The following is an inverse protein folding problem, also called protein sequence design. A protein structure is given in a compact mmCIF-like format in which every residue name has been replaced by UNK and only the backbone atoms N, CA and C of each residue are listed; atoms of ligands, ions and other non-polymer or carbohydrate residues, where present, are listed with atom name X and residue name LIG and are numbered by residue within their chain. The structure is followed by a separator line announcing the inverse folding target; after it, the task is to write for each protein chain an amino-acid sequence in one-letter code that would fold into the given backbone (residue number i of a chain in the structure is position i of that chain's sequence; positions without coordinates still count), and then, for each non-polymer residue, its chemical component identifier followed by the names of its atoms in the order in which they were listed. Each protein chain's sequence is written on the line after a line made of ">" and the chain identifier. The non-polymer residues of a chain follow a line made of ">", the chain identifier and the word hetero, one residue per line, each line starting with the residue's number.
data_IF_841394138127
#
_entry.id   IF_841394138127
#
_cell.length_a   1.000
_cell.length_b   1.000
_cell.length_c   1.000
_cell.angle_alpha   90.00
_cell.angle_beta   90.00
_cell.angle_gamma   90.00
#
_symmetry.space_group_name_H-M   'P 1'
#
loop_
_entity.id
_entity.type
_entity.pdbx_description
1 polymer ?
#
# COMPACT_ATOMS: atom_id res chain seq x y z
N UNK A 1 62.93 70.72 -26.45
CA UNK A 1 62.64 69.59 -26.40
C UNK A 1 62.40 69.22 -25.15
N UNK A 2 62.84 70.13 -23.88
CA UNK A 2 62.07 69.22 -22.79
C UNK A 2 60.47 70.03 -22.34
N UNK A 3 60.19 71.27 -23.01
CA UNK A 3 58.83 72.37 -22.86
C UNK A 3 57.85 71.47 -23.74
N UNK A 4 58.28 70.81 -24.76
CA UNK A 4 57.40 69.99 -25.63
C UNK A 4 56.60 68.50 -25.08
N UNK A 5 57.49 67.56 -24.43
CA UNK A 5 57.74 67.01 -23.38
C UNK A 5 56.62 66.84 -22.60
N UNK A 6 56.87 67.86 -21.47
CA UNK A 6 55.75 68.10 -20.27
C UNK A 6 54.62 68.46 -20.84
N UNK A 7 54.23 69.57 -22.39
CA UNK A 7 52.95 69.32 -22.30
C UNK A 7 51.51 67.54 -22.90
N UNK A 8 52.97 66.91 -23.85
CA UNK A 8 52.34 65.64 -24.39
C UNK A 8 52.18 65.24 -22.80
N UNK A 9 52.97 65.24 -21.96
CA UNK A 9 53.28 64.26 -20.48
C UNK A 9 51.70 65.18 -19.76
N UNK A 10 51.01 66.65 -19.76
CA UNK A 10 50.09 66.95 -19.26
C UNK A 10 49.06 66.64 -20.13
N UNK A 11 49.11 66.68 -20.89
CA UNK A 11 47.65 66.01 -21.61
C UNK A 11 47.69 64.68 -21.86
N UNK A 12 48.37 63.47 -21.03
CA UNK A 12 48.42 61.92 -20.94
C UNK A 12 47.69 61.93 -19.40
N UNK A 13 47.98 62.56 -18.94
CA UNK A 13 47.89 63.19 -17.16
C UNK A 13 45.80 63.16 -17.07
N UNK A 14 45.82 64.28 -18.04
CA UNK A 14 44.46 64.72 -18.43
C UNK A 14 43.64 63.47 -18.76
N UNK A 15 43.89 63.19 -19.87
CA UNK A 15 43.41 61.88 -20.33
C UNK A 15 43.00 60.46 -19.65
N UNK A 16 44.67 60.56 -18.43
CA UNK A 16 44.05 59.18 -17.93
C UNK A 16 43.31 59.66 -16.08
N UNK A 17 42.96 61.00 -16.07
CA UNK A 17 42.31 61.43 -15.42
C UNK A 17 41.18 60.99 -15.94
N UNK A 18 40.32 61.61 -17.24
CA UNK A 18 39.39 61.21 -17.24
C UNK A 18 38.87 59.84 -17.66
N UNK A 19 39.62 59.09 -18.01
CA UNK A 19 39.49 57.66 -18.31
C UNK A 19 39.26 57.30 -16.58
N UNK A 20 40.03 57.21 -15.94
CA UNK A 20 39.66 56.94 -14.76
C UNK A 20 38.31 57.33 -14.22
N UNK A 21 37.97 58.21 -14.16
CA UNK A 21 36.74 59.08 -13.90
C UNK A 21 35.61 58.60 -14.85
N UNK A 22 35.39 57.82 -15.99
CA UNK A 22 34.85 57.78 -16.88
C UNK A 22 34.43 55.99 -16.38
N UNK A 23 35.45 55.13 -16.14
CA UNK A 23 35.44 53.90 -15.49
C UNK A 23 34.64 53.62 -14.00
N UNK A 24 35.35 55.07 -13.37
CA UNK A 24 34.49 54.75 -11.47
C UNK A 24 32.65 55.38 -11.66
N UNK A 25 32.85 56.35 -12.93
CA UNK A 25 30.56 56.42 -13.08
C UNK A 25 30.38 55.04 -13.55
N UNK A 26 31.35 53.80 -14.35
CA UNK A 26 30.74 52.73 -15.22
C UNK A 26 30.82 51.79 -14.25
N UNK A 27 31.48 51.60 -13.50
CA UNK A 27 31.65 50.53 -12.30
C UNK A 27 30.45 50.55 -11.38
N UNK A 28 29.90 52.15 -11.13
CA UNK A 28 29.22 52.42 -10.24
C UNK A 28 28.11 52.27 -11.00
N UNK A 29 27.40 52.82 -11.96
CA UNK A 29 26.73 52.07 -13.19
C UNK A 29 25.95 50.61 -12.87
N UNK A 30 26.99 49.98 -13.28
CA UNK A 30 27.24 48.46 -13.04
C UNK A 30 26.78 47.80 -11.76
N UNK A 31 27.27 48.47 -10.92
CA UNK A 31 26.99 47.70 -9.44
C UNK A 31 25.39 48.52 -8.82
N UNK A 32 25.40 49.46 -9.48
CA UNK A 32 23.55 49.91 -9.29
C UNK A 32 22.58 48.60 -10.22
N UNK A 33 23.14 48.55 -11.19
CA UNK A 33 22.34 47.54 -11.75
C UNK A 33 22.77 46.43 -11.49
N UNK A 34 23.09 45.76 -10.79
CA UNK A 34 23.60 44.30 -10.17
C UNK A 34 22.90 44.47 -9.14
N UNK A 35 22.80 45.44 -8.05
CA UNK A 35 21.86 45.56 -6.82
C UNK A 35 19.90 45.23 -7.47
N UNK A 36 20.05 46.22 -8.46
CA UNK A 36 18.57 45.95 -8.68
C UNK A 36 18.32 44.46 -9.35
N UNK A 37 19.02 43.64 -9.99
CA UNK A 37 18.89 42.40 -10.34
C UNK A 37 18.82 41.61 -9.24
N UNK A 38 19.78 41.79 -8.17
CA UNK A 38 19.23 41.13 -6.93
C UNK A 38 18.43 41.08 -6.38
N UNK A 39 17.79 42.24 -6.19
CA UNK A 39 16.42 43.05 -5.37
C UNK A 39 15.56 41.94 -6.25
N UNK A 40 15.25 42.23 -7.21
CA UNK A 40 13.87 41.73 -7.95
C UNK A 40 14.22 40.02 -7.96
N UNK A 41 15.60 39.58 -8.49
CA UNK A 41 15.52 38.22 -7.75
C UNK A 41 14.97 37.41 -6.86
N UNK A 42 15.73 38.18 -5.68
CA UNK A 42 14.85 37.71 -3.98
C UNK A 42 13.62 37.61 -3.46
N UNK A 43 13.05 39.45 -4.37
CA UNK A 43 11.66 39.24 -4.57
C UNK A 43 10.77 38.05 -4.75
N UNK A 44 11.23 37.69 -6.76
CA UNK A 44 10.54 36.47 -7.15
C UNK A 44 11.01 35.15 -6.43
N UNK A 45 12.30 34.78 -5.95
CA UNK A 45 12.20 33.87 -4.48
C UNK A 45 11.48 33.73 -3.36
N UNK A 46 11.17 34.97 -2.86
CA UNK A 46 10.52 34.88 -1.74
C UNK A 46 9.21 34.74 -2.30
N UNK A 47 8.62 34.90 -3.39
CA UNK A 47 6.94 34.99 -3.80
C UNK A 47 7.08 32.87 -4.15
N UNK A 48 7.72 33.02 -5.04
CA UNK A 48 7.97 31.18 -5.10
C UNK A 48 7.88 30.27 -3.98
N UNK A 49 9.13 30.72 -2.96
CA UNK A 49 8.75 30.03 -1.49
C UNK A 49 7.35 30.22 -0.91
N UNK A 50 6.50 30.96 -0.83
CA UNK A 50 5.44 31.20 -0.36
C UNK A 50 4.68 30.22 -1.08
N UNK A 51 4.48 30.45 -2.46
CA UNK A 51 3.90 29.94 -2.87
C UNK A 51 4.02 28.14 -3.04
N UNK A 52 5.07 27.92 -2.86
CA UNK A 52 5.61 25.92 -2.55
C UNK A 52 4.88 25.55 -1.10
N UNK A 53 5.42 26.88 -0.02
CA UNK A 53 4.58 26.31 1.42
C UNK A 53 2.84 25.94 1.13
N UNK A 54 2.62 27.16 0.56
CA UNK A 54 0.75 27.10 0.41
C UNK A 54 0.49 25.49 -0.41
N UNK A 55 1.24 25.61 -1.41
CA UNK A 55 0.87 24.41 -2.09
C UNK A 55 1.53 23.16 -1.15
N UNK A 56 2.38 22.76 -0.48
CA UNK A 56 2.54 21.86 0.76
C UNK A 56 1.89 22.11 1.53
N UNK A 57 1.28 23.22 1.95
CA UNK A 57 0.23 23.12 3.30
C UNK A 57 -1.39 22.30 2.70
N UNK A 58 -1.43 22.52 1.31
CA UNK A 58 -2.75 22.23 0.96
C UNK A 58 -2.75 20.36 0.69
N UNK A 59 -1.38 20.16 -0.19
CA UNK A 59 -1.38 18.75 -0.45
C UNK A 59 -1.43 17.84 1.48
N UNK A 60 -0.62 18.66 1.99
CA UNK A 60 -0.94 17.53 3.35
C UNK A 60 -1.96 17.50 3.91
N UNK A 61 -3.14 18.75 3.65
CA UNK A 61 -4.00 18.79 4.34
C UNK A 61 -5.14 17.65 3.65
N UNK A 62 -5.02 17.89 2.14
CA UNK A 62 -5.35 16.46 1.62
C UNK A 62 -5.40 15.27 1.58
N UNK A 63 -4.07 15.02 2.08
CA UNK A 63 -3.52 13.85 2.30
C UNK A 63 -4.24 13.46 3.72
N UNK A 64 -4.11 14.19 4.57
CA UNK A 64 -4.92 13.83 5.73
C UNK A 64 -6.57 14.09 5.75
N UNK A 65 -7.13 14.69 5.07
CA UNK A 65 -8.65 14.05 4.68
C UNK A 65 -8.85 12.63 4.10
N UNK A 66 -7.80 12.71 3.21
CA UNK A 66 -7.89 11.17 2.53
C UNK A 66 -8.04 9.67 3.23
N UNK A 67 -6.64 9.97 4.29
CA UNK A 67 -6.23 9.28 5.10
C UNK A 67 -7.37 9.55 6.00
N UNK A 68 -8.07 10.41 6.59
CA UNK A 68 -9.61 10.35 7.81
C UNK A 68 -10.70 9.37 6.80
N UNK A 69 -10.84 9.37 5.58
CA UNK A 69 -11.66 9.17 4.74
C UNK A 69 -11.71 7.09 5.14
N UNK A 70 -10.07 7.29 4.29
CA UNK A 70 -9.59 5.87 4.67
C UNK A 70 -9.83 5.18 6.06
N UNK A 71 -9.44 5.83 6.77
CA UNK A 71 -10.09 5.23 8.13
C UNK A 71 -11.44 4.45 8.56
N UNK A 72 -12.22 5.64 8.29
CA UNK A 72 -13.77 5.82 8.25
C UNK A 72 -14.12 4.72 7.70
N UNK A 73 -13.74 4.39 6.34
CA UNK A 73 -14.30 3.62 5.36
C UNK A 73 -13.84 1.99 6.10
N UNK A 74 -12.92 1.94 6.25
CA UNK A 74 -12.08 0.72 6.80
C UNK A 74 -12.67 0.22 8.50
N UNK A 75 -12.57 1.31 9.05
CA UNK A 75 -13.10 0.76 10.25
C UNK A 75 -14.91 0.34 10.03
N UNK A 76 -15.91 1.19 9.48
CA UNK A 76 -17.20 0.33 8.90
C UNK A 76 -17.33 -0.87 8.13
N UNK A 77 -16.02 -1.12 7.26
CA UNK A 77 -15.99 -2.27 6.71
C UNK A 77 -15.62 -3.53 7.74
N UNK A 78 -14.68 -3.50 8.83
CA UNK A 78 -14.19 -4.24 9.77
C UNK A 78 -15.33 -4.90 10.50
N UNK A 79 -15.95 -3.82 11.15
CA UNK A 79 -17.48 -3.98 12.15
C UNK A 79 -18.62 -4.87 11.26
N UNK A 80 -18.73 -4.88 10.16
CA UNK A 80 -19.67 -5.66 9.10
C UNK A 80 -18.69 -7.09 8.85
N UNK A 81 -17.45 -6.97 8.32
CA UNK A 81 -16.81 -8.30 7.90
C UNK A 81 -16.79 -9.15 9.67
N UNK A 82 -16.51 -8.94 10.91
CA UNK A 82 -16.78 -9.40 12.05
C UNK A 82 -18.18 -10.01 12.19
N UNK A 83 -19.36 -9.16 11.89
CA UNK A 83 -20.64 -9.72 11.77
C UNK A 83 -20.36 -10.67 10.82
N UNK A 84 -20.08 -10.85 9.70
CA UNK A 84 -20.30 -11.96 8.65
C UNK A 84 -19.85 -13.12 9.12
N UNK A 85 -18.31 -13.15 9.20
CA UNK A 85 -17.45 -13.99 10.29
C UNK A 85 -18.25 -14.44 11.85
N UNK A 86 -19.02 -13.83 12.10
CA UNK A 86 -20.33 -14.27 13.67
C UNK A 86 -20.79 -15.45 12.70
N UNK A 87 -21.97 -14.74 11.81
CA UNK A 87 -22.68 -15.60 10.85
C UNK A 87 -22.41 -16.89 10.67
N UNK A 88 -21.81 -16.83 9.54
CA UNK A 88 -20.68 -17.61 9.18
C UNK A 88 -20.09 -19.27 10.24
N UNK A 89 -19.84 -18.72 11.32
CA UNK A 89 -19.26 -19.76 12.61
C UNK A 89 -20.35 -20.04 13.33
N UNK A 90 -21.79 -19.38 13.40
CA UNK A 90 -22.83 -20.21 13.87
C UNK A 90 -23.46 -21.27 12.82
N UNK A 91 -23.35 -20.50 11.11
CA UNK A 91 -24.00 -21.56 10.29
C UNK A 91 -23.39 -22.62 10.35
N UNK A 92 -22.07 -22.85 10.35
CA UNK A 92 -21.08 -24.21 10.66
C UNK A 92 -21.61 -24.45 12.06
N UNK A 93 -21.58 -24.26 12.81
CA UNK A 93 -20.90 -24.57 14.16
C UNK A 93 -22.94 -25.30 14.80
N UNK A 94 -23.90 -24.60 14.27
CA UNK A 94 -25.53 -24.86 14.72
C UNK A 94 -25.78 -25.17 13.43
N UNK A 95 -26.32 -24.97 12.30
CA UNK A 95 -27.29 -24.55 11.08
C UNK A 95 -26.69 -26.20 10.56
N UNK A 96 -25.81 -26.31 9.89
CA UNK A 96 -25.00 -27.26 9.13
C UNK A 96 -25.17 -28.77 9.88
N UNK A 97 -24.47 -28.97 11.50
CA UNK A 97 -24.92 -30.31 12.35
C UNK A 97 -26.45 -30.39 12.77
N UNK A 98 -26.96 -29.33 12.60
CA UNK A 98 -28.37 -29.73 12.65
C UNK A 98 -29.23 -30.17 11.79
N UNK A 99 -28.97 -29.55 10.56
CA UNK A 99 -29.58 -30.21 8.91
C UNK A 99 -29.23 -31.41 9.08
N UNK A 100 -27.76 -31.85 9.19
CA UNK A 100 -27.81 -33.21 8.79
C UNK A 100 -27.76 -34.32 10.07
N UNK A 101 -28.03 -34.10 11.22
CA UNK A 101 -28.97 -34.81 12.32
C UNK A 101 -30.32 -34.99 11.97
N UNK A 102 -31.26 -33.81 11.67
CA UNK A 102 -32.83 -34.07 11.39
C UNK A 102 -32.50 -34.86 10.01
N UNK A 103 -31.56 -34.76 8.99
CA UNK A 103 -31.54 -35.55 7.77
C UNK A 103 -30.97 -37.17 7.68
N UNK A 104 -30.93 -37.42 8.47
CA UNK A 104 -30.22 -38.66 9.30
C UNK A 104 -28.88 -38.86 7.97
N UNK A 105 -28.29 -38.11 7.71
CA UNK A 105 -27.04 -37.74 6.79
C UNK A 105 -26.01 -38.36 7.38
N UNK A 106 -25.17 -39.17 6.30
CA UNK A 106 -24.07 -40.08 7.01
C UNK A 106 -23.05 -38.91 7.35
N UNK A 107 -22.55 -38.68 8.33
CA UNK A 107 -21.45 -38.14 9.40
C UNK A 107 -20.33 -37.27 8.53
N UNK A 108 -20.29 -37.65 7.77
CA UNK A 108 -18.78 -38.07 6.81
C UNK A 108 -19.36 -36.32 5.58
N UNK A 109 -20.23 -36.02 5.22
CA UNK A 109 -20.97 -35.28 4.73
C UNK A 109 -20.72 -33.35 5.53
N UNK A 110 -20.56 -33.91 6.95
CA UNK A 110 -20.75 -32.64 7.72
C UNK A 110 -19.35 -31.96 7.19
N UNK A 111 -18.17 -32.67 7.13
CA UNK A 111 -17.33 -32.38 6.55
C UNK A 111 -17.07 -31.50 5.18
N UNK A 112 -17.35 -32.29 4.32
CA UNK A 112 -17.95 -31.70 3.24
C UNK A 112 -18.66 -30.31 3.22
N UNK A 113 -19.54 -30.41 3.58
CA UNK A 113 -20.67 -29.24 3.82
C UNK A 113 -20.13 -27.76 4.30
N UNK A 114 -19.46 -28.15 5.46
CA UNK A 114 -18.67 -27.19 6.64
C UNK A 114 -17.76 -26.29 5.52
N UNK A 115 -16.48 -27.45 4.63
CA UNK A 115 -15.54 -27.14 3.93
C UNK A 115 -15.93 -26.12 3.12
N UNK A 116 -17.56 -26.91 2.27
CA UNK A 116 -17.81 -26.03 1.19
C UNK A 116 -18.41 -24.32 1.07
N UNK A 117 -19.32 -24.26 2.64
CA UNK A 117 -20.03 -23.31 3.19
C UNK A 117 -18.92 -22.52 3.84
N UNK A 118 -17.72 -22.70 4.52
CA UNK A 118 -16.50 -21.80 5.11
C UNK A 118 -16.27 -21.27 3.97
N UNK A 119 -15.73 -22.27 2.84
CA UNK A 119 -14.87 -21.62 1.70
C UNK A 119 -15.82 -20.88 0.69
N UNK A 120 -17.03 -20.60 0.64
CA UNK A 120 -17.59 -19.47 -0.20
C UNK A 120 -17.85 -18.29 0.94
N UNK A 121 -18.06 -18.74 2.53
CA UNK A 121 -18.22 -17.04 3.17
C UNK A 121 -17.05 -16.54 3.25
N UNK A 122 -16.04 -17.31 3.38
CA UNK A 122 -14.97 -16.39 3.32
C UNK A 122 -14.18 -16.14 2.12
N UNK A 123 -14.22 -16.60 1.14
CA UNK A 123 -14.51 -15.70 -0.15
C UNK A 123 -15.73 -13.98 -0.45
N UNK A 124 -16.72 -14.36 -0.01
CA UNK A 124 -17.43 -13.48 0.24
C UNK A 124 -16.84 -12.22 1.15
N UNK A 125 -16.30 -12.73 2.45
CA UNK A 125 -16.08 -11.88 3.19
C UNK A 125 -14.52 -11.15 2.43
N UNK A 126 -13.84 -11.60 1.94
CA UNK A 126 -12.30 -11.71 1.28
C UNK A 126 -12.69 -10.37 0.56
N UNK A 127 -13.86 -10.12 -0.74
CA UNK A 127 -14.36 -9.53 -1.31
C UNK A 127 -14.94 -8.65 -0.58
N UNK A 128 -15.36 -8.65 0.00
CA UNK A 128 -16.28 -7.56 0.97
C UNK A 128 -15.34 -6.49 1.82
N UNK A 129 -14.07 -6.98 2.32
CA UNK A 129 -13.12 -6.32 2.54
C UNK A 129 -12.14 -5.57 1.88
N UNK A 130 -11.73 -6.35 0.73
CA UNK A 130 -11.28 -5.30 -0.27
C UNK A 130 -11.40 -4.41 -1.26
N UNK A 131 -12.76 -4.49 -1.34
CA UNK A 131 -14.14 -3.67 -1.86
C UNK A 131 -13.18 -3.27 -3.34
N UNK A 132 -12.91 -4.19 -4.03
CA UNK A 132 -12.11 -4.20 -5.19
C UNK A 132 -12.66 -5.45 -6.43
N UNK A 133 -13.60 -4.98 -7.16
CA UNK A 133 -13.93 -5.92 -8.15
C UNK A 133 -13.11 -5.57 -9.81
N UNK A 134 -12.59 -6.93 -10.14
CA UNK A 134 -12.74 -8.03 -9.62
C UNK A 134 -10.84 -8.61 -8.74
N UNK A 135 -11.46 -9.70 -8.23
CA UNK A 135 -10.29 -10.17 -7.27
C UNK A 135 -9.08 -10.32 -7.53
N UNK A 136 -8.34 -9.61 -6.75
CA UNK A 136 -6.74 -10.24 -7.29
C UNK A 136 -6.21 -11.58 -6.80
N UNK A 137 -5.32 -12.00 -7.50
CA UNK A 137 -4.76 -13.45 -7.33
C UNK A 137 -4.05 -13.28 -5.63
N UNK A 138 -4.54 -12.19 -5.04
CA UNK A 138 -3.37 -12.27 -3.74
C UNK A 138 -5.00 -12.81 -2.65
N UNK A 139 -6.35 -12.07 -3.25
CA UNK A 139 -6.98 -12.26 -2.70
C UNK A 139 -8.08 -13.26 -2.35
N UNK A 140 -7.80 -14.34 -3.58
CA UNK A 140 -8.36 -15.80 -3.63
C UNK A 140 -7.11 -16.40 -3.39
N UNK A 141 -6.09 -16.42 -3.37
CA UNK A 141 -4.91 -17.16 -2.35
C UNK A 141 -5.22 -17.21 -0.73
N UNK A 142 -5.36 -15.79 -0.40
CA UNK A 142 -6.20 -15.47 1.29
C UNK A 142 -7.25 -16.39 1.70
N UNK A 143 -8.69 -16.14 0.87
CA UNK A 143 -9.36 -16.78 0.72
C UNK A 143 -9.65 -18.65 1.15
N UNK A 144 -8.73 -18.76 0.39
CA UNK A 144 -8.37 -20.36 -0.03
C UNK A 144 -7.36 -20.56 1.69
N UNK A 145 -6.66 -20.32 1.96
CA UNK A 145 -5.55 -20.26 3.17
C UNK A 145 -6.48 -19.97 4.19
N UNK A 146 -7.38 -19.46 4.07
CA UNK A 146 -7.93 -19.02 5.67
C UNK A 146 -8.95 -19.97 5.64
N UNK A 147 -9.62 -19.97 4.73
CA UNK A 147 -11.18 -20.84 4.47
C UNK A 147 -10.63 -22.22 5.08
N UNK A 148 -9.31 -23.10 4.79
CA UNK A 148 -8.93 -24.28 5.02
C UNK A 148 -8.36 -24.41 6.23
N UNK A 149 -7.77 -23.27 7.07
CA UNK A 149 -7.43 -23.03 8.14
C UNK A 149 -8.04 -23.63 9.17
N UNK A 150 -9.84 -22.38 8.80
CA UNK A 150 -10.44 -22.14 9.56
C UNK A 150 -11.12 -23.76 10.03
N UNK A 151 -11.26 -24.66 8.54
CA UNK A 151 -11.92 -26.03 8.56
C UNK A 151 -11.08 -27.01 9.12
N UNK A 152 -9.79 -26.59 8.68
CA UNK A 152 -8.80 -27.55 9.72
C UNK A 152 -8.85 -27.80 11.13
N UNK A 153 -9.11 -26.13 11.19
CA UNK A 153 -8.94 -25.72 13.19
C UNK A 153 -10.44 -26.50 14.11
N UNK A 154 -10.94 -26.32 13.25
CA UNK A 154 -12.94 -26.78 13.49
C UNK A 154 -12.81 -28.61 13.61
N UNK A 155 -11.79 -29.15 12.83
CA UNK A 155 -11.99 -30.38 12.73
C UNK A 155 -11.40 -31.24 13.60
N UNK A 156 -9.95 -30.92 13.59
CA UNK A 156 -8.75 -31.19 14.93
C UNK A 156 -9.21 -31.86 16.28
N UNK A 157 -9.96 -30.79 17.01
CA UNK A 157 -10.09 -30.89 17.88
C UNK A 157 -11.40 -32.48 18.35
N UNK A 158 -12.30 -32.19 17.30
CA UNK A 158 -13.31 -33.26 17.02
C UNK A 158 -12.74 -34.80 16.79
N UNK A 159 -11.77 -34.87 15.72
CA UNK A 159 -11.34 -36.10 15.55
C UNK A 159 -10.44 -36.84 17.15
N UNK A 160 -9.50 -35.83 17.49
CA UNK A 160 -8.85 -36.17 18.86
C UNK A 160 -9.49 -36.67 20.40
N UNK A 161 -10.57 -36.06 20.13
CA UNK A 161 -11.71 -37.16 21.31
C UNK A 161 -12.38 -35.75 22.60
N UNK A 162 -12.42 -34.58 21.62
CA UNK A 162 -13.37 -33.09 22.43
C UNK A 162 -14.39 -33.58 22.38
N UNK A 163 -15.00 -34.10 21.18
CA UNK A 163 -16.74 -34.15 20.50
C UNK A 163 -16.77 -35.23 20.05
N UNK A 164 -17.52 -36.16 21.43
CA UNK A 164 -17.74 -37.73 21.30
C UNK A 164 -19.22 -37.44 20.16
N UNK A 165 -18.93 -38.04 18.98
CA UNK A 165 -19.49 -38.24 17.87
C UNK A 165 -20.86 -39.41 18.07
N UNK A 166 -21.71 -39.26 17.74
CA UNK A 166 -22.90 -40.15 17.72
C UNK A 166 -22.27 -41.30 16.72
N UNK A 167 -22.34 -42.50 17.03
CA UNK A 167 -21.97 -43.74 16.02
C UNK A 167 -20.43 -44.49 16.16
N UNK A 168 -19.60 -43.96 16.99
CA UNK A 168 -18.14 -44.77 17.42
C UNK A 168 -17.30 -44.49 16.03
N UNK A 169 -17.99 -44.16 14.89
CA UNK A 169 -16.61 -43.67 13.48
C UNK A 169 -15.66 -42.59 13.78
N UNK A 170 -14.63 -43.47 13.34
CA UNK A 170 -13.29 -42.45 14.63
C UNK A 170 -13.24 -41.70 12.76
N UNK A 171 -13.01 -40.05 13.31
CA UNK A 171 -13.05 -39.16 12.16
C UNK A 171 -11.28 -39.26 11.97
N UNK A 172 -10.52 -40.18 12.38
CA UNK A 172 -8.87 -39.53 12.32
C UNK A 172 -8.67 -39.66 10.81
N UNK A 173 -9.48 -40.54 9.62
CA UNK A 173 -8.74 -40.43 8.18
C UNK A 173 -9.31 -39.49 7.79
N UNK A 174 -10.09 -38.98 7.90
CA UNK A 174 -10.53 -37.61 7.28
C UNK A 174 -9.74 -37.17 8.00
N UNK A 175 -9.16 -36.26 8.85
CA UNK A 175 -7.98 -35.68 9.40
C UNK A 175 -6.63 -36.06 8.79
N UNK A 176 -6.11 -36.96 8.31
CA UNK A 176 -5.29 -37.36 7.83
C UNK A 176 -5.03 -36.76 6.69
N UNK A 177 -5.81 -36.88 5.78
CA UNK A 177 -6.51 -36.74 4.01
C UNK A 177 -6.67 -34.83 4.22
N UNK A 178 -6.76 -34.75 5.46
CA UNK A 178 -7.18 -33.01 5.15
C UNK A 178 -6.03 -32.23 5.84
N UNK A 179 -5.08 -32.82 7.08
CA UNK A 179 -3.68 -32.58 7.57
C UNK A 179 -2.64 -32.31 6.06
N UNK A 180 -2.84 -33.86 5.12
CA UNK A 180 -2.25 -33.61 3.71
C UNK A 180 -2.06 -32.38 2.70
N UNK A 181 -3.74 -32.27 2.79
CA UNK A 181 -4.37 -31.07 1.50
C UNK A 181 -4.02 -30.14 2.04
N UNK A 182 -3.88 -30.02 3.38
CA UNK A 182 -3.37 -28.09 4.25
C UNK A 182 -1.94 -28.25 3.91
N UNK A 183 -1.17 -29.40 4.38
CA UNK A 183 0.21 -29.04 3.62
C UNK A 183 0.84 -28.71 2.15
N UNK A 184 -0.23 -29.23 1.40
CA UNK A 184 0.05 -29.23 0.14
C UNK A 184 -0.56 -27.53 -0.26
N UNK A 185 -1.77 -26.94 0.72
CA UNK A 185 -1.79 -25.58 -0.16
C UNK A 185 -0.64 -24.70 0.58
N UNK A 186 -0.32 -25.03 1.95
CA UNK A 186 0.93 -24.08 2.27
C UNK A 186 1.83 -24.21 1.70
N UNK A 187 2.24 -25.19 1.40
CA UNK A 187 3.17 -25.19 0.33
C UNK A 187 3.29 -24.50 -1.00
N UNK A 188 2.08 -25.28 -1.53
CA UNK A 188 1.63 -23.98 -2.92
C UNK A 188 1.35 -22.33 -2.62
N UNK A 189 1.30 -22.08 -1.39
CA UNK A 189 1.15 -20.79 -1.02
C UNK A 189 2.53 -20.06 -1.14
N UNK A 190 3.44 -20.66 -0.45
CA UNK A 190 4.83 -19.88 -0.40
C UNK A 190 5.22 -20.49 -1.58
N UNK A 191 5.16 -21.47 -2.57
CA UNK A 191 5.87 -21.56 -3.68
C UNK A 191 5.39 -20.69 -4.97
N UNK A 192 4.06 -20.20 -5.07
CA UNK A 192 3.83 -19.29 -5.95
C UNK A 192 4.22 -18.02 -5.81
N UNK A 193 4.10 -17.45 -4.84
CA UNK A 193 5.16 -16.10 -4.60
C UNK A 193 6.70 -15.63 -5.76
N UNK A 194 7.64 -16.85 -5.19
CA UNK A 194 9.18 -16.94 -6.01
C UNK A 194 8.50 -16.75 -7.84
N UNK A 195 7.55 -18.15 -7.79
CA UNK A 195 7.14 -17.98 -9.44
C UNK A 195 6.88 -16.65 -10.18
N UNK A 196 5.83 -16.26 -9.26
CA UNK A 196 5.26 -15.00 -9.99
C UNK A 196 5.80 -13.87 -10.47
N UNK A 197 7.21 -13.96 -9.20
CA UNK A 197 8.59 -12.98 -9.18
C UNK A 197 9.24 -13.22 -10.11
N UNK A 198 9.36 -14.31 -10.36
CA UNK A 198 10.36 -15.25 -11.83
C UNK A 198 9.43 -15.09 -13.28
N UNK A 199 8.07 -15.21 -13.74
CA UNK A 199 7.65 -14.75 -14.35
C UNK A 199 7.09 -13.70 -14.98
N UNK A 200 7.40 -12.70 -13.83
CA UNK A 200 7.78 -10.93 -14.12
C UNK A 200 9.13 -10.63 -14.77
N UNK A 201 9.84 -10.91 -14.19
CA UNK A 201 11.35 -10.67 -14.37
C UNK A 201 11.89 -11.07 -16.14
N UNK A 202 11.26 -12.32 -16.45
CA UNK A 202 11.13 -13.49 -17.39
C UNK A 202 10.43 -12.38 -18.60
N UNK A 203 9.26 -11.58 -18.44
CA UNK A 203 8.40 -11.11 -19.27
C UNK A 203 8.72 -9.32 -19.31
N UNK A 204 9.58 -8.73 -18.08
CA UNK A 204 10.39 -7.63 -18.73
C UNK A 204 11.65 -7.52 -19.48
N UNK A 205 12.47 -9.30 -19.40
CA UNK A 205 13.38 -8.92 -20.18
C UNK A 205 13.11 -9.22 -21.66
N UNK A 206 12.19 -9.22 -22.08
CA UNK A 206 11.86 -9.57 -22.81
C UNK A 206 11.08 -8.12 -24.24
#
# INVERSE_FOLDING_TARGET
>A
MAAEEEKKLEKSVDELNQQRIDLEKEINNLNLTKIEKLESINGELETKIEWLDKERIRATKERDNLLRKVRHSKEKNWKNALKMVAILGVLDLVVIPLIITLLKIPLQWIFVSMGLVTFFGVMLIVNYMSGTSPFNTGEIRKAITVSFLTVYLAIVPMAYGMVIFPGGSSALPIVNNLSWLMGAIIILYFATRPLEQYIKTIYEKK
#
